data_IF_014629826332
#
_entry.id   IF_014629826332
#
_cell.length_a   1.000
_cell.length_b   1.000
_cell.length_c   1.000
_cell.angle_alpha   90.00
_cell.angle_beta   90.00
_cell.angle_gamma   90.00
#
_symmetry.space_group_name_H-M   'P 1'
#
loop_
_entity.id
_entity.type
_entity.pdbx_description
1 polymer ?
#
# COMPACT_ATOMS: atom_id res chain seq x y z
N UNK A 1 38.97 -78.87 23.03
CA UNK A 1 37.51 -78.12 22.90
C UNK A 1 37.37 -76.76 22.95
N UNK A 2 36.91 -76.31 21.98
CA UNK A 2 36.76 -74.40 21.04
C UNK A 2 35.71 -74.20 21.55
N UNK A 3 35.13 -73.41 22.10
CA UNK A 3 33.70 -72.82 21.90
C UNK A 3 33.72 -71.40 20.84
N UNK A 4 33.29 -71.58 20.04
CA UNK A 4 33.37 -70.22 19.13
C UNK A 4 32.03 -68.74 19.86
N UNK A 5 32.74 -68.18 20.23
CA UNK A 5 32.49 -67.09 19.93
C UNK A 5 31.49 -65.83 19.51
N UNK A 6 30.08 -65.54 19.90
CA UNK A 6 29.05 -65.05 18.72
C UNK A 6 29.09 -63.71 19.25
N UNK A 7 29.75 -63.18 17.94
CA UNK A 7 29.71 -61.99 18.13
C UNK A 7 28.10 -60.85 16.92
N UNK A 8 27.42 -60.49 18.44
CA UNK A 8 26.24 -59.63 18.73
C UNK A 8 26.62 -58.34 17.75
N UNK A 9 26.39 -58.05 16.38
CA UNK A 9 26.35 -56.81 15.75
C UNK A 9 25.16 -55.93 16.09
N UNK A 10 24.89 -55.34 17.18
CA UNK A 10 23.71 -54.45 17.42
C UNK A 10 23.73 -53.29 16.18
N UNK A 11 22.73 -53.45 15.54
CA UNK A 11 22.37 -52.30 14.43
C UNK A 11 21.55 -51.35 14.71
N UNK A 12 21.99 -50.06 15.24
CA UNK A 12 21.44 -48.89 15.48
C UNK A 12 20.99 -48.28 14.41
N UNK A 13 19.32 -48.50 14.50
CA UNK A 13 18.29 -48.08 13.32
C UNK A 13 18.74 -46.23 13.48
N UNK A 14 19.51 -45.48 12.99
CA UNK A 14 19.39 -43.72 13.25
C UNK A 14 17.76 -43.58 12.50
N UNK A 15 16.60 -43.08 12.79
CA UNK A 15 15.78 -42.48 12.50
C UNK A 15 15.80 -41.35 12.37
N UNK A 16 16.32 -40.95 11.58
CA UNK A 16 16.51 -39.27 10.79
C UNK A 16 15.12 -38.67 10.56
N UNK A 17 14.69 -37.52 12.03
CA UNK A 17 13.78 -37.08 11.86
C UNK A 17 13.80 -36.13 10.93
N UNK A 18 13.51 -35.83 9.48
CA UNK A 18 13.46 -34.48 8.79
C UNK A 18 12.54 -33.58 9.29
N UNK A 19 12.83 -32.68 9.97
CA UNK A 19 12.44 -31.46 10.48
C UNK A 19 11.94 -30.16 9.13
N UNK A 20 10.62 -31.05 8.42
CA UNK A 20 10.69 -29.98 7.26
C UNK A 20 10.08 -28.37 7.85
N UNK A 21 11.18 -27.22 7.12
CA UNK A 21 10.63 -26.23 7.59
C UNK A 21 9.74 -26.42 6.24
N UNK A 22 8.68 -26.11 6.88
CA UNK A 22 7.24 -25.33 5.99
C UNK A 22 7.47 -23.95 6.37
N UNK A 23 8.09 -23.29 4.98
CA UNK A 23 8.18 -21.85 4.82
C UNK A 23 7.04 -20.89 5.16
N UNK A 24 6.25 -20.42 5.97
CA UNK A 24 5.27 -19.43 5.86
C UNK A 24 5.67 -18.49 5.23
N UNK A 25 4.31 -19.16 3.89
CA UNK A 25 4.98 -17.75 2.96
C UNK A 25 3.47 -16.63 3.81
N UNK A 26 3.93 -15.81 4.61
CA UNK A 26 3.66 -14.55 4.44
C UNK A 26 2.84 -13.48 3.47
N UNK A 27 1.80 -13.61 3.26
CA UNK A 27 0.85 -12.06 1.78
C UNK A 27 1.81 -11.25 2.19
N UNK A 28 2.43 -10.85 1.17
CA UNK A 28 3.00 -9.41 1.37
C UNK A 28 1.88 -8.29 1.46
N UNK A 29 2.16 -7.39 2.52
CA UNK A 29 1.20 -6.56 3.17
C UNK A 29 1.02 -5.82 1.51
N UNK A 30 -1.11 -6.12 1.71
CA UNK A 30 -1.26 -5.09 1.12
C UNK A 30 -1.17 -3.85 1.31
N UNK A 31 -1.07 -2.80 0.45
CA UNK A 31 -0.77 -1.15 0.42
C UNK A 31 -2.14 -0.77 0.99
N UNK A 32 -2.36 0.51 1.88
CA UNK A 32 -3.72 0.85 2.33
C UNK A 32 -4.05 1.42 0.88
N UNK A 33 -5.35 1.90 1.65
CA UNK A 33 -6.49 2.39 0.70
C UNK A 33 -5.85 4.00 1.09
N UNK A 34 -6.41 4.83 0.55
CA UNK A 34 -6.21 6.41 0.63
C UNK A 34 -7.13 7.12 1.99
N UNK A 35 -7.87 6.33 2.55
CA UNK A 35 -8.38 6.67 3.60
C UNK A 35 -7.50 6.01 5.12
N UNK A 36 -6.73 5.27 5.03
CA UNK A 36 -5.72 4.17 5.75
C UNK A 36 -4.20 4.69 5.87
N UNK A 37 -4.44 5.17 4.38
CA UNK A 37 -2.88 5.76 4.53
C UNK A 37 -3.07 7.14 5.23
N UNK A 38 -1.92 7.70 5.92
CA UNK A 38 -1.73 8.50 6.47
C UNK A 38 -0.70 9.95 6.08
N UNK A 39 -0.23 11.15 6.76
CA UNK A 39 1.19 10.93 6.75
C UNK A 39 1.90 12.01 8.29
N UNK A 40 3.07 10.97 8.60
CA UNK A 40 3.29 11.09 10.09
C UNK A 40 2.59 10.64 10.82
N UNK A 41 1.67 9.47 10.82
CA UNK A 41 0.73 9.15 11.49
C UNK A 41 -0.69 9.51 11.69
N UNK A 42 -1.26 10.93 10.92
CA UNK A 42 -2.41 11.73 11.00
C UNK A 42 -2.87 11.23 9.39
N UNK A 43 -4.34 11.19 9.58
CA UNK A 43 -5.14 10.94 8.37
C UNK A 43 -4.95 12.43 7.69
N UNK A 44 -5.14 11.94 6.30
CA UNK A 44 -4.54 12.85 5.02
C UNK A 44 -6.26 13.21 4.37
N UNK A 45 -6.96 12.09 4.26
CA UNK A 45 -8.10 12.04 3.77
C UNK A 45 -9.37 11.57 4.83
N UNK A 46 -10.43 12.32 4.06
CA UNK A 46 -11.57 11.85 5.10
C UNK A 46 -12.93 11.50 4.32
N UNK A 47 -13.66 10.62 4.47
CA UNK A 47 -14.99 10.27 3.38
C UNK A 47 -16.15 11.37 4.08
N UNK A 48 -16.36 12.17 2.68
CA UNK A 48 -17.38 12.76 2.66
C UNK A 48 -18.55 12.45 2.67
N UNK A 49 -18.83 10.91 1.66
CA UNK A 49 -20.01 10.31 1.14
C UNK A 49 -19.27 8.89 0.84
N UNK A 50 -20.04 7.85 1.19
CA UNK A 50 -20.22 6.24 1.18
C UNK A 50 -21.42 6.00 0.97
N UNK A 51 -21.76 4.90 -0.33
CA UNK A 51 -23.10 4.18 0.04
C UNK A 51 -22.51 3.26 -0.95
N UNK A 52 -23.53 2.57 -1.79
CA UNK A 52 -23.41 1.48 -2.48
C UNK A 52 -22.64 1.47 -4.00
N UNK A 53 -22.93 3.17 -4.29
CA UNK A 53 -22.74 3.05 -5.57
C UNK A 53 -20.69 3.57 -5.90
N UNK A 54 -20.72 4.51 -4.82
CA UNK A 54 -19.49 5.46 -4.62
C UNK A 54 -19.38 5.89 -3.57
N UNK A 55 -17.69 6.02 -3.48
CA UNK A 55 -17.18 7.30 -2.40
C UNK A 55 -16.58 8.17 -2.74
N UNK A 56 -16.75 9.13 -1.80
CA UNK A 56 -16.38 10.82 -2.29
C UNK A 56 -15.40 10.76 -0.89
N UNK A 57 -14.05 11.44 -1.21
CA UNK A 57 -13.07 11.60 -0.22
C UNK A 57 -12.88 13.42 -0.25
N UNK A 58 -12.54 13.74 0.36
CA UNK A 58 -11.81 15.07 0.69
C UNK A 58 -9.90 14.55 0.90
N UNK A 59 -8.84 14.75 0.56
CA UNK A 59 -7.82 14.45 0.92
C UNK A 59 -7.39 16.46 0.90
N UNK A 60 -6.27 16.86 2.05
CA UNK A 60 -5.80 18.10 2.40
C UNK A 60 -4.29 17.79 2.81
N UNK A 61 -3.52 18.63 2.14
CA UNK A 61 -2.34 18.69 2.50
C UNK A 61 -1.56 20.06 2.65
N UNK A 62 -1.60 20.15 3.68
CA UNK A 62 -0.70 21.15 3.98
C UNK A 62 0.86 21.58 3.32
N UNK A 63 1.15 22.96 3.72
CA UNK A 63 2.76 22.88 2.75
C UNK A 63 3.12 21.81 3.73
N UNK A 64 4.75 20.79 2.96
CA UNK A 64 5.13 19.87 3.17
C UNK A 64 4.28 18.70 4.16
N UNK A 65 3.10 18.36 3.68
CA UNK A 65 2.30 17.42 3.82
C UNK A 65 1.90 16.71 2.94
N UNK A 66 1.87 15.14 3.14
CA UNK A 66 2.15 14.15 2.16
C UNK A 66 1.21 13.52 2.27
N UNK A 67 0.99 12.44 1.19
CA UNK A 67 0.17 10.87 1.81
C UNK A 67 1.45 9.69 1.61
N UNK A 68 1.41 9.01 2.17
CA UNK A 68 2.61 7.61 2.07
C UNK A 68 1.57 7.03 1.23
N UNK A 69 2.50 5.73 0.71
CA UNK A 69 2.61 5.04 -0.11
C UNK A 69 1.11 4.41 0.12
N UNK A 70 0.27 4.58 -0.80
CA UNK A 70 -1.07 3.83 -0.89
C UNK A 70 -1.66 3.59 -2.55
N UNK A 71 -2.35 2.46 -2.76
CA UNK A 71 -3.53 2.35 -4.06
C UNK A 71 -4.97 3.42 -3.80
N UNK A 72 -5.29 3.40 -5.04
CA UNK A 72 -6.16 4.14 -5.64
C UNK A 72 -6.67 2.66 -6.40
N UNK A 73 -8.51 2.50 -6.32
CA UNK A 73 -9.30 2.13 -6.98
C UNK A 73 -9.28 3.47 -8.25
N UNK A 74 -10.10 3.14 -9.37
CA UNK A 74 -10.17 3.80 -9.88
C UNK A 74 -11.34 5.14 -9.92
N UNK A 75 -10.95 6.21 -10.16
CA UNK A 75 -11.60 7.57 -9.40
C UNK A 75 -11.56 8.27 -10.65
N UNK A 76 -12.11 9.32 -10.01
CA UNK A 76 -12.62 10.86 -10.94
C UNK A 76 -12.03 12.00 -9.72
N UNK A 77 -10.88 12.63 -10.33
CA UNK A 77 -10.56 13.36 -9.03
C UNK A 77 -10.59 14.94 -9.67
N UNK A 78 -11.45 15.89 -8.79
CA UNK A 78 -11.27 17.53 -8.72
C UNK A 78 -10.46 18.33 -7.86
N UNK A 79 -10.20 19.27 -8.16
CA UNK A 79 -9.03 19.88 -7.37
C UNK A 79 -9.54 21.64 -7.00
N UNK A 80 -9.58 21.54 -5.82
CA UNK A 80 -10.33 22.44 -4.86
C UNK A 80 -9.56 23.90 -4.93
N UNK A 81 -8.10 23.14 -3.87
CA UNK A 81 -7.36 24.11 -4.23
C UNK A 81 -6.13 22.84 -4.77
N UNK A 82 -5.60 24.12 -5.87
CA UNK A 82 -4.34 23.20 -6.45
C UNK A 82 -3.04 23.51 -5.64
N UNK A 83 -1.56 23.42 -5.78
CA UNK A 83 -0.51 23.53 -5.74
C UNK A 83 0.47 22.93 -5.88
N UNK A 84 1.76 22.90 -5.99
CA UNK A 84 3.07 22.38 -6.53
C UNK A 84 2.98 20.84 -5.81
N UNK A 85 3.21 19.94 -6.59
CA UNK A 85 2.84 18.00 -6.08
C UNK A 85 4.19 17.18 -5.95
N UNK A 86 4.69 17.14 -5.48
CA UNK A 86 5.53 16.09 -6.43
C UNK A 86 5.18 14.39 -6.07
N UNK A 87 5.40 13.71 -6.90
CA UNK A 87 4.81 12.14 -7.17
C UNK A 87 5.43 11.21 -7.72
N UNK A 88 5.46 10.09 -6.52
CA UNK A 88 6.55 9.67 -6.58
C UNK A 88 5.11 7.63 -6.69
N UNK A 89 5.74 7.40 -7.97
CA UNK A 89 5.12 6.11 -8.75
C UNK A 89 6.18 4.68 -8.60
N UNK A 90 5.50 3.74 -9.16
CA UNK A 90 6.38 3.00 -9.77
C UNK A 90 7.45 3.33 -11.52
N UNK A 91 6.97 4.83 -11.80
CA UNK A 91 7.79 5.46 -12.99
C UNK A 91 8.73 6.01 -12.51
N UNK A 92 8.68 6.38 -11.39
CA UNK A 92 9.98 7.44 -10.01
C UNK A 92 9.24 8.94 -9.73
N UNK A 93 10.07 9.50 -9.78
CA UNK A 93 9.62 10.89 -9.28
C UNK A 93 9.49 12.01 -10.55
N UNK A 94 8.08 12.26 -10.03
CA UNK A 94 7.55 13.92 -10.71
C UNK A 94 7.05 14.64 -10.19
N UNK A 95 7.44 15.99 -10.28
CA UNK A 95 6.65 17.24 -9.54
C UNK A 95 6.07 18.22 -10.89
N UNK A 96 4.47 18.25 -10.49
CA UNK A 96 3.39 18.89 -11.34
C UNK A 96 2.40 20.20 -10.20
N UNK A 97 2.66 21.17 -11.70
CA UNK A 97 2.13 22.22 -10.94
C UNK A 97 0.72 22.06 -11.04
N UNK A 98 -0.32 21.88 -10.30
CA UNK A 98 -1.53 21.38 -10.06
C UNK A 98 -2.78 23.03 -10.13
N UNK A 99 -3.11 22.79 -11.18
CA UNK A 99 -4.45 24.31 -11.10
C UNK A 99 -5.60 23.84 -10.35
N UNK A 100 -6.17 24.81 -9.71
CA UNK A 100 -7.34 24.71 -8.84
C UNK A 100 -8.50 24.89 -10.24
N UNK A 101 -9.28 24.30 -9.99
CA UNK A 101 -10.96 23.74 -10.67
C UNK A 101 -10.21 22.86 -12.02
N UNK A 102 -8.68 22.34 -12.02
CA UNK A 102 -8.52 21.40 -12.61
C UNK A 102 -9.16 19.68 -12.66
N UNK A 103 -8.98 19.25 -13.16
CA UNK A 103 -9.39 17.74 -12.95
C UNK A 103 -9.02 16.56 -13.34
N UNK A 104 -8.95 15.30 -13.17
CA UNK A 104 -8.16 14.07 -13.73
C UNK A 104 -8.93 13.09 -13.75
N UNK A 105 -9.01 12.48 -14.16
CA UNK A 105 -9.38 10.43 -14.24
C UNK A 105 -8.23 9.44 -14.40
N UNK A 106 -8.97 8.22 -13.27
CA UNK A 106 -7.28 7.59 -13.54
C UNK A 106 -8.06 6.22 -13.14
N UNK A 107 -7.94 4.92 -14.08
CA UNK A 107 -8.59 3.82 -14.25
C UNK A 107 -7.94 2.88 -13.42
N UNK A 108 -7.43 3.48 -12.17
CA UNK A 108 -6.62 3.00 -10.73
C UNK A 108 -4.96 3.45 -10.65
N UNK A 109 -4.31 3.39 -9.59
CA UNK A 109 -3.19 3.80 -9.36
C UNK A 109 -2.35 2.81 -8.37
N UNK A 110 -1.99 1.71 -8.99
CA UNK A 110 -1.52 0.74 -8.32
C UNK A 110 -0.36 1.28 -7.10
N UNK A 111 0.02 2.09 -7.00
CA UNK A 111 1.21 2.81 -5.50
C UNK A 111 1.13 4.08 -6.18
N UNK A 112 1.04 4.79 -5.40
CA UNK A 112 1.71 6.39 -4.90
C UNK A 112 2.24 7.33 -3.63
N UNK A 113 2.62 8.20 -3.37
CA UNK A 113 3.22 8.84 -2.60
C UNK A 113 3.21 10.45 -3.20
N UNK A 114 2.93 10.96 -2.41
CA UNK A 114 2.16 12.35 -2.82
C UNK A 114 2.74 13.34 -1.80
N UNK A 115 3.32 13.84 -2.22
CA UNK A 115 4.08 15.29 -1.03
C UNK A 115 3.68 16.53 -1.78
N UNK A 116 2.89 17.32 -1.09
CA UNK A 116 3.33 19.25 -1.23
C UNK A 116 4.16 20.14 -0.96
N UNK A 117 4.86 20.40 -2.06
CA UNK A 117 5.85 21.24 -2.30
C UNK A 117 5.91 22.27 -2.17
N UNK A 118 4.82 22.61 -2.26
CA UNK A 118 4.30 24.63 -2.74
C UNK A 118 4.36 24.96 -1.04
N UNK A 119 3.83 26.20 -0.99
CA UNK A 119 3.63 26.94 0.03
C UNK A 119 2.39 27.84 -0.04
N UNK A 120 1.19 26.89 -0.15
CA UNK A 120 0.12 26.93 -0.26
C UNK A 120 -0.63 25.60 0.57
N UNK A 121 -1.97 25.37 0.96
CA UNK A 121 -2.43 24.02 1.24
C UNK A 121 -3.40 23.63 -0.18
N UNK A 122 -3.17 22.46 -0.50
CA UNK A 122 -3.81 21.76 -1.39
C UNK A 122 -5.36 20.85 -1.16
N UNK A 123 -6.09 21.22 -1.78
CA UNK A 123 -7.74 20.37 -1.36
C UNK A 123 -8.06 19.65 -2.83
N UNK A 124 -8.55 18.01 -2.31
CA UNK A 124 -8.60 17.58 -3.52
C UNK A 124 -10.13 16.74 -3.09
N UNK A 125 -10.93 16.67 -3.99
CA UNK A 125 -12.20 15.47 -4.36
C UNK A 125 -11.81 14.52 -4.96
N UNK A 126 -11.79 13.29 -4.24
CA UNK A 126 -11.68 12.39 -5.56
C UNK A 126 -13.09 11.33 -5.10
N UNK A 127 -13.97 10.84 -6.36
CA UNK A 127 -14.85 10.01 -6.22
C UNK A 127 -14.26 9.09 -6.64
N UNK A 128 -14.81 7.80 -6.30
CA UNK A 128 -14.25 6.19 -6.54
C UNK A 128 -15.73 5.34 -6.65
N UNK A 129 -16.28 5.52 -7.82
CA UNK A 129 -16.96 4.18 -8.26
C UNK A 129 -17.00 3.07 -7.72
N UNK A 130 -17.82 2.39 -6.70
CA UNK A 130 -17.79 1.37 -6.12
C UNK A 130 -18.06 0.25 -7.54
N UNK A 131 -17.90 -0.66 -7.85
CA UNK A 131 -18.15 -1.48 -9.23
C UNK A 131 -19.00 -2.29 -8.68
N UNK A 132 -20.36 -2.49 -9.69
CA UNK A 132 -20.97 -3.79 -9.74
C UNK A 132 -20.30 -5.05 -9.55
#
# INVERSE_FOLDING_TARGET
>A
MAFPYLKNRLAVLILGAGIGWMGSCSPAPTLPDPLMAGWNGKPVCECLHEDEQLRVLRCTFPPGGGHDRHFHAAHYGYVIEGGRMQITDKNGVRIVDVPSGSSFNNDGVEWHEVVNIGDTTSVYLIVEPKGN
#
